data_IF_287232588366
#
_entry.id   IF_287232588366
#
_cell.length_a   1.000
_cell.length_b   1.000
_cell.length_c   1.000
_cell.angle_alpha   90.00
_cell.angle_beta   90.00
_cell.angle_gamma   90.00
#
_symmetry.space_group_name_H-M   'P 1'
#
loop_
_entity.id
_entity.type
_entity.pdbx_description
1 polymer ?
#
# COMPACT_ATOMS: atom_id res chain seq x y z
N UNK A 1 8.71 9.89 -6.32
CA UNK A 1 7.75 9.68 -5.75
C UNK A 1 8.18 9.51 -4.40
N UNK A 2 6.93 10.26 -3.51
CA UNK A 2 7.38 10.30 -2.34
C UNK A 2 6.21 8.68 -1.72
N UNK A 3 7.48 8.62 -0.65
CA UNK A 3 7.01 6.93 -0.21
C UNK A 3 6.67 7.45 1.46
N UNK A 4 5.60 6.47 1.96
CA UNK A 4 5.31 6.54 3.50
C UNK A 4 5.49 5.14 3.77
N UNK A 5 6.28 5.16 5.05
CA UNK A 5 6.46 4.02 5.71
C UNK A 5 5.80 3.49 7.20
N UNK A 6 4.53 2.77 7.41
CA UNK A 6 4.52 2.46 8.79
C UNK A 6 4.52 0.91 8.80
N UNK A 7 5.11 0.48 10.31
CA UNK A 7 5.55 -0.65 10.46
C UNK A 7 4.36 -1.58 11.43
N UNK A 8 2.99 -1.22 10.82
CA UNK A 8 1.89 -1.38 11.53
C UNK A 8 1.76 -3.23 10.91
N UNK A 9 1.41 -4.17 12.16
CA UNK A 9 0.52 -5.08 11.52
C UNK A 9 -0.77 -5.55 12.51
N UNK A 10 -1.79 -5.34 11.33
CA UNK A 10 -2.69 -6.22 12.18
C UNK A 10 -2.94 -7.84 12.38
N UNK A 11 -4.28 -8.18 13.14
CA UNK A 11 -4.32 -9.34 13.22
C UNK A 11 -5.33 -9.71 12.13
N UNK A 12 -6.16 -8.97 11.70
CA UNK A 12 -7.01 -9.43 10.88
C UNK A 12 -6.64 -8.93 9.64
N UNK A 13 -7.66 -9.82 8.04
CA UNK A 13 -7.86 -8.93 7.01
C UNK A 13 -8.24 -7.98 7.69
N UNK A 14 -9.98 -7.19 8.16
CA UNK A 14 -10.73 -6.66 8.08
C UNK A 14 -9.70 -5.24 8.55
N UNK A 15 -8.74 -5.26 9.86
CA UNK A 15 -8.55 -4.04 10.41
C UNK A 15 -7.75 -3.99 9.23
N UNK A 16 -6.75 -4.47 8.81
CA UNK A 16 -6.26 -4.05 7.20
C UNK A 16 -7.15 -3.31 6.23
N UNK A 17 -7.75 -4.18 6.15
CA UNK A 17 -8.76 -2.92 4.89
C UNK A 17 -9.18 -1.99 5.26
N UNK A 18 -9.60 -1.45 6.33
CA UNK A 18 -10.05 -0.40 7.31
C UNK A 18 -8.89 0.56 7.38
N UNK A 19 -7.52 0.39 7.31
CA UNK A 19 -6.63 0.96 7.42
C UNK A 19 -6.15 1.10 5.93
N UNK A 20 -6.48 0.34 5.16
CA UNK A 20 -5.98 0.41 3.28
C UNK A 20 -6.78 1.34 2.90
N UNK A 21 -8.04 1.74 3.23
CA UNK A 21 -9.54 2.50 2.67
C UNK A 21 -8.42 4.36 2.85
N UNK A 22 -8.52 4.03 4.37
CA UNK A 22 -7.50 5.31 4.44
C UNK A 22 -6.45 6.05 3.88
N UNK A 23 -5.42 5.38 3.32
CA UNK A 23 -3.99 5.43 2.39
C UNK A 23 -4.35 5.33 1.51
N UNK A 24 -5.49 4.80 0.78
CA UNK A 24 -5.51 4.26 -0.80
C UNK A 24 -6.00 6.42 -1.04
N UNK A 25 -7.16 6.76 0.04
CA UNK A 25 -7.26 8.32 -0.04
C UNK A 25 -6.53 9.40 -0.16
N UNK A 26 -5.37 9.14 1.14
CA UNK A 26 -4.32 9.86 0.92
C UNK A 26 -3.67 10.04 -0.53
N UNK A 27 -3.47 8.46 -1.03
CA UNK A 27 -2.65 8.41 -2.58
C UNK A 27 -3.19 9.38 -3.85
N UNK A 28 -4.48 9.12 -3.53
CA UNK A 28 -5.47 9.69 -4.90
C UNK A 28 -5.44 11.17 -4.25
N UNK A 29 -4.91 11.71 -2.97
CA UNK A 29 -4.74 12.92 -2.55
C UNK A 29 -3.48 13.62 -3.15
N UNK A 30 -2.81 12.27 -3.59
CA UNK A 30 -1.19 12.52 -4.07
C UNK A 30 0.15 12.81 -2.71
N UNK A 31 -0.66 12.91 -1.58
CA UNK A 31 -0.36 12.90 -0.62
C UNK A 31 1.37 12.16 -0.43
N UNK A 32 1.18 11.07 -1.07
CA UNK A 32 2.48 10.49 -1.02
C UNK A 32 1.83 9.27 -2.86
N UNK A 33 2.54 8.82 -2.97
CA UNK A 33 3.38 7.92 -4.38
C UNK A 33 3.10 6.75 -3.87
N UNK A 34 3.75 6.17 -3.04
CA UNK A 34 3.95 4.89 -2.40
C UNK A 34 4.06 4.68 -1.03
N UNK A 35 3.21 3.14 -1.13
CA UNK A 35 3.29 2.90 0.66
C UNK A 35 4.17 1.23 1.16
N UNK A 36 4.78 1.41 1.84
CA UNK A 36 5.72 0.58 2.42
C UNK A 36 5.30 -0.41 3.69
N UNK A 37 5.26 -1.50 4.08
CA UNK A 37 4.59 -1.93 5.05
C UNK A 37 5.36 -3.31 5.32
N UNK A 38 5.06 -3.87 6.38
CA UNK A 38 5.28 -5.37 6.86
C UNK A 38 4.26 -5.98 7.10
N UNK A 39 3.01 -5.72 6.78
CA UNK A 39 1.98 -6.32 6.87
C UNK A 39 1.43 -6.44 5.06
N UNK A 40 1.30 -7.86 4.97
CA UNK A 40 1.03 -8.21 3.56
C UNK A 40 -0.58 -8.25 3.02
N UNK A 41 -1.16 -7.96 4.42
CA UNK A 41 -2.85 -8.13 4.59
C UNK A 41 -3.14 -6.09 4.16
N UNK A 42 -2.34 -5.34 4.62
CA UNK A 42 -2.16 -4.54 4.20
C UNK A 42 -2.20 -3.58 2.52
N UNK A 43 -1.09 -4.45 2.29
CA UNK A 43 -0.57 -4.12 0.76
C UNK A 43 -1.36 -5.12 -0.03
N UNK A 44 -2.17 -6.04 0.11
CA UNK A 44 -2.96 -6.53 -0.82
C UNK A 44 -4.42 -5.71 -0.82
N UNK A 45 -4.85 -5.23 0.38
CA UNK A 45 -6.18 -4.28 0.32
C UNK A 45 -5.63 -3.18 -0.24
N UNK A 46 -4.66 -2.24 -0.23
CA UNK A 46 -4.24 -1.66 -0.55
C UNK A 46 -4.22 -1.62 -2.11
N UNK A 47 -3.67 -2.79 -2.47
CA UNK A 47 -3.22 -2.84 -3.82
C UNK A 47 -4.82 -2.70 -4.88
N UNK A 48 -5.61 -3.44 -3.97
CA UNK A 48 -6.65 -4.06 -4.52
C UNK A 48 -7.74 -2.47 -4.71
N UNK A 49 -7.86 -1.86 -3.73
CA UNK A 49 -8.43 -0.58 -3.98
C UNK A 49 -7.55 0.62 -4.92
N UNK A 50 -6.95 0.73 -4.70
CA UNK A 50 -5.55 1.57 -6.16
C UNK A 50 -6.41 1.29 -7.46
N UNK A 51 -6.39 0.07 -7.91
CA UNK A 51 -6.80 -0.49 -9.16
C UNK A 51 -7.84 -0.14 -9.32
N UNK A 52 -8.65 -0.03 -8.60
CA UNK A 52 -10.36 0.48 -9.07
C UNK A 52 -10.47 1.75 -9.53
N UNK A 53 -9.19 3.16 -9.35
CA UNK A 53 -8.59 3.56 -10.52
C UNK A 53 -8.17 3.49 -11.67
N UNK A 54 -9.01 3.96 -12.96
CA UNK A 54 -8.27 3.66 -14.16
C UNK A 54 -7.06 4.69 -14.67
N UNK A 55 -7.12 5.45 -14.09
CA UNK A 55 -6.08 6.94 -13.86
C UNK A 55 -4.99 6.15 -13.41
N UNK A 56 -4.64 5.41 -12.99
CA UNK A 56 -3.41 5.07 -12.42
C UNK A 56 -3.23 3.73 -12.54
N UNK A 57 -1.31 3.42 -13.01
CA UNK A 57 -1.18 2.02 -13.14
C UNK A 57 -0.42 1.60 -11.61
N UNK A 58 -1.10 0.60 -11.12
CA UNK A 58 -0.68 0.40 -9.66
C UNK A 58 0.61 -1.09 -10.00
N UNK A 59 1.46 -0.56 -9.20
CA UNK A 59 2.92 -1.67 -9.02
C UNK A 59 3.11 -2.18 -7.44
N UNK A 60 3.11 -3.12 -7.33
CA UNK A 60 3.98 -3.69 -6.67
C UNK A 60 5.01 -4.96 -6.10
N UNK A 61 5.78 -4.69 -5.24
CA UNK A 61 7.40 -5.63 -4.76
C UNK A 61 7.13 -5.73 -3.72
N UNK A 62 7.25 -7.13 -3.14
CA UNK A 62 8.43 -7.59 -2.03
C UNK A 62 10.10 -7.25 -2.11
N UNK A 63 10.50 -7.01 -0.66
CA UNK A 63 11.71 -6.84 -0.66
C UNK A 63 11.75 -7.43 0.71
N UNK A 64 13.10 -8.23 0.60
CA UNK A 64 13.53 -8.61 2.23
C UNK A 64 14.67 -7.60 3.07
N UNK A 65 14.71 -7.35 3.94
CA UNK A 65 15.40 -6.41 4.83
C UNK A 65 15.69 -6.93 6.02
N UNK A 66 16.49 -7.77 6.01
CA UNK A 66 17.29 -8.06 7.97
C UNK A 66 15.66 -9.14 7.82
N UNK A 67 15.63 -10.36 7.15
CA UNK A 67 15.06 -11.42 7.24
C UNK A 67 13.19 -11.13 7.92
N UNK A 68 13.16 -9.93 7.38
CA UNK A 68 11.71 -9.32 7.21
C UNK A 68 11.13 -9.08 5.52
N UNK A 69 10.10 -9.49 5.37
CA UNK A 69 9.32 -9.47 3.92
C UNK A 69 8.47 -7.71 4.75
N UNK A 70 8.97 -6.83 3.18
CA UNK A 70 8.49 -5.45 2.95
C UNK A 70 8.06 -5.57 2.03
N UNK A 71 6.60 -5.28 1.69
CA UNK A 71 5.71 -5.20 0.56
C UNK A 71 5.37 -3.34 0.26
N UNK A 72 5.84 -3.46 -0.95
CA UNK A 72 5.76 -1.85 -0.80
C UNK A 72 4.77 -1.93 -2.26
N UNK A 73 3.75 -1.01 -2.32
CA UNK A 73 2.99 -0.47 -3.24
C UNK A 73 3.16 0.60 -3.50
N UNK A 74 2.52 0.93 -5.06
CA UNK A 74 2.31 2.10 -5.59
C UNK A 74 2.13 2.05 -6.68
N UNK A 75 1.97 3.99 -6.96
CA UNK A 75 0.88 3.80 -8.46
C UNK A 75 1.57 5.33 -8.69
N UNK A 76 1.10 4.87 -10.66
CA UNK A 76 1.77 6.11 -11.28
C UNK A 76 0.55 6.50 -12.24
N UNK A 77 0.40 7.92 -12.56
CA UNK A 77 -0.72 8.19 -14.11
C UNK A 77 0.16 7.59 -15.09
N UNK A 78 -1.33 6.99 -15.94
CA UNK A 78 -1.63 5.92 -17.25
C UNK A 78 -1.28 6.79 -17.92
#
# INVERSE_FOLDING_TARGET
MKWKREDRIFETIREAEVWADSIANEMYGRVFDGYETPDYKIAYALSFFLAQNQDFTVHTEVSFKEEREIYKVWQNPV
#
